data_IF_394132953933
#
_entry.id   IF_394132953933
#
_cell.length_a   1.000
_cell.length_b   1.000
_cell.length_c   1.000
_cell.angle_alpha   90.00
_cell.angle_beta   90.00
_cell.angle_gamma   90.00
#
_symmetry.space_group_name_H-M   'P 1'
#
loop_
_entity.id
_entity.type
_entity.pdbx_description
1 polymer ?
#
# COMPACT_ATOMS: atom_id res chain seq x y z
N UNK A 1 32.56 3.26 -7.65
CA UNK A 1 31.85 4.23 -6.41
C UNK A 1 31.88 5.71 -7.78
N UNK A 2 32.21 5.10 -9.24
CA UNK A 2 32.04 6.46 -10.14
C UNK A 2 30.93 6.89 -11.17
N UNK A 3 30.18 5.62 -10.98
CA UNK A 3 29.03 5.32 -11.81
C UNK A 3 27.64 6.52 -11.24
N UNK A 4 27.94 6.29 -9.96
CA UNK A 4 26.48 7.01 -9.40
C UNK A 4 26.71 8.45 -9.33
N UNK A 5 27.55 9.07 -9.52
CA UNK A 5 28.22 10.59 -9.27
C UNK A 5 28.09 11.07 -11.16
N UNK A 6 28.14 10.11 -11.82
CA UNK A 6 27.57 10.65 -13.45
C UNK A 6 25.96 11.09 -13.59
N UNK A 7 25.00 10.07 -13.01
CA UNK A 7 23.69 10.33 -13.46
C UNK A 7 23.16 11.33 -13.64
N UNK A 8 23.34 12.34 -12.26
CA UNK A 8 22.79 13.60 -12.03
C UNK A 8 23.31 14.36 -13.60
N UNK A 9 24.33 14.68 -14.12
CA UNK A 9 25.20 15.33 -15.29
C UNK A 9 24.63 14.92 -16.07
N UNK A 10 24.22 13.48 -16.65
CA UNK A 10 23.69 13.08 -17.77
C UNK A 10 22.31 13.38 -17.63
N UNK A 11 21.44 13.25 -16.92
CA UNK A 11 20.39 13.79 -16.84
C UNK A 11 19.76 15.43 -17.09
N UNK A 12 20.64 16.17 -16.29
CA UNK A 12 20.94 17.27 -16.70
C UNK A 12 21.12 17.85 -18.19
N UNK A 13 22.21 17.60 -18.95
CA UNK A 13 22.42 17.13 -20.37
C UNK A 13 21.55 16.72 -20.94
N UNK A 14 20.55 15.82 -21.21
CA UNK A 14 19.48 15.32 -21.33
C UNK A 14 18.19 16.33 -21.49
N UNK A 15 18.01 17.09 -20.29
CA UNK A 15 17.14 18.17 -20.34
C UNK A 15 17.59 19.06 -20.95
N UNK A 16 18.76 19.74 -21.22
CA UNK A 16 19.18 20.75 -21.73
C UNK A 16 19.36 20.77 -23.65
N UNK A 17 19.54 19.41 -23.44
CA UNK A 17 19.29 18.99 -25.64
C UNK A 17 17.87 19.20 -26.15
N UNK A 18 16.81 19.55 -24.97
CA UNK A 18 15.53 19.60 -25.62
C UNK A 18 15.06 21.19 -26.20
N UNK A 19 15.04 20.90 -27.61
CA UNK A 19 14.71 22.23 -28.11
C UNK A 19 13.07 22.51 -27.42
N UNK A 20 13.70 24.16 -27.22
CA UNK A 20 12.46 24.79 -26.21
C UNK A 20 11.36 25.49 -27.29
N UNK A 21 10.82 24.70 -28.58
CA UNK A 21 9.95 24.38 -29.46
C UNK A 21 9.24 23.17 -29.61
N UNK A 22 9.72 22.15 -28.87
CA UNK A 22 9.54 21.27 -28.48
C UNK A 22 8.85 21.34 -27.10
N UNK A 23 9.07 22.18 -26.01
CA UNK A 23 8.05 22.13 -25.36
C UNK A 23 6.59 22.41 -25.28
N UNK A 24 6.33 23.45 -26.50
CA UNK A 24 5.16 24.29 -26.76
C UNK A 24 4.12 23.01 -27.95
N UNK A 25 5.15 22.25 -28.92
CA UNK A 25 4.03 21.33 -29.21
C UNK A 25 3.89 20.23 -28.14
N UNK A 26 3.91 20.01 -27.43
CA UNK A 26 3.94 18.73 -26.36
C UNK A 26 2.80 19.07 -25.37
N UNK A 27 2.88 20.53 -25.02
CA UNK A 27 1.66 20.65 -23.92
C UNK A 27 0.26 20.78 -24.40
N UNK A 28 -0.32 21.14 -25.77
CA UNK A 28 -1.42 21.42 -26.37
C UNK A 28 -2.30 20.16 -26.38
N UNK A 29 -1.43 19.34 -26.70
CA UNK A 29 -2.03 18.10 -27.78
C UNK A 29 -2.76 16.81 -26.57
N UNK A 30 -1.98 16.79 -25.76
CA UNK A 30 -2.45 15.53 -24.72
C UNK A 30 -3.09 15.72 -23.33
N UNK A 31 -3.17 16.87 -22.86
CA UNK A 31 -3.18 17.32 -21.05
C UNK A 31 -2.51 16.39 -20.57
N UNK A 32 -1.42 15.76 -20.80
CA UNK A 32 -0.29 15.45 -19.84
C UNK A 32 0.35 16.37 -18.96
N UNK A 33 0.78 16.43 -18.01
CA UNK A 33 1.20 17.17 -17.11
C UNK A 33 2.93 16.74 -17.28
N UNK A 34 3.73 18.05 -17.99
CA UNK A 34 5.15 17.78 -18.66
C UNK A 34 5.94 17.16 -17.50
N UNK A 35 6.22 17.33 -16.27
CA UNK A 35 6.95 16.59 -15.37
C UNK A 35 7.08 14.91 -15.94
N UNK A 36 5.65 14.84 -15.79
CA UNK A 36 5.57 12.93 -16.31
C UNK A 36 6.40 12.40 -17.31
N UNK A 37 6.56 13.50 -18.12
CA UNK A 37 7.57 12.95 -19.63
C UNK A 37 8.99 13.07 -19.27
N UNK A 38 8.93 14.06 -18.19
CA UNK A 38 10.74 13.66 -17.42
C UNK A 38 11.13 12.52 -16.27
N UNK A 39 9.59 12.18 -15.63
CA UNK A 39 9.72 11.30 -14.30
C UNK A 39 9.37 9.84 -15.22
N UNK A 40 8.82 9.22 -15.79
CA UNK A 40 8.26 8.20 -16.45
C UNK A 40 9.78 7.61 -17.35
N UNK A 41 10.88 7.76 -17.77
CA UNK A 41 12.64 7.41 -17.88
C UNK A 41 13.01 7.41 -16.99
N UNK A 42 13.20 7.81 -16.15
CA UNK A 42 14.14 8.20 -15.01
C UNK A 42 13.52 7.18 -13.89
N UNK A 43 11.99 6.58 -13.53
CA UNK A 43 11.59 5.70 -12.88
C UNK A 43 11.82 4.67 -13.34
N UNK A 44 11.51 4.24 -15.22
CA UNK A 44 11.74 3.12 -15.79
C UNK A 44 13.28 2.96 -15.32
N UNK A 45 14.22 3.78 -16.01
CA UNK A 45 15.72 3.39 -15.22
C UNK A 45 15.82 3.07 -13.74
N UNK A 46 15.54 3.63 -12.73
CA UNK A 46 15.95 3.59 -11.76
C UNK A 46 14.95 1.87 -11.30
N UNK A 47 13.90 1.65 -11.79
CA UNK A 47 12.99 0.23 -11.92
C UNK A 47 14.10 -0.75 -12.20
N UNK A 48 14.45 -0.58 -13.52
CA UNK A 48 15.29 -2.02 -13.82
C UNK A 48 16.73 -1.90 -13.18
N UNK A 49 17.50 -0.78 -12.67
CA UNK A 49 18.49 -1.14 -11.22
C UNK A 49 17.74 -2.18 -10.39
N UNK A 50 16.78 -1.69 -9.75
CA UNK A 50 16.24 -1.78 -8.60
C UNK A 50 15.76 -3.78 -8.99
N UNK A 51 15.35 -3.99 -10.04
CA UNK A 51 14.81 -5.27 -10.51
C UNK A 51 16.39 -6.10 -10.57
N UNK A 52 17.37 -5.73 -11.50
CA UNK A 52 18.70 -6.35 -11.74
C UNK A 52 19.20 -6.89 -10.32
N UNK A 53 19.13 -5.77 -9.44
CA UNK A 53 19.77 -5.97 -7.84
C UNK A 53 19.09 -6.97 -7.36
N UNK A 54 17.64 -6.97 -7.01
CA UNK A 54 17.08 -7.55 -6.27
C UNK A 54 17.08 -9.01 -7.30
N UNK A 55 17.14 -9.42 -8.56
CA UNK A 55 17.43 -11.02 -9.20
C UNK A 55 18.90 -11.09 -9.12
N UNK A 56 19.71 -10.57 -8.78
CA UNK A 56 20.98 -10.70 -8.52
C UNK A 56 20.92 -11.34 -7.08
N UNK A 57 20.30 -10.37 -5.86
CA UNK A 57 20.46 -10.48 -5.03
C UNK A 57 19.35 -12.41 -4.54
N UNK A 58 18.32 -12.36 -5.43
CA UNK A 58 17.63 -13.05 -5.26
C UNK A 58 17.60 -14.84 -5.61
N UNK A 59 19.06 -15.13 -7.04
CA UNK A 59 19.32 -15.69 -7.49
C UNK A 59 20.48 -16.57 -6.92
N UNK A 60 21.20 -15.31 -5.90
CA UNK A 60 22.08 -16.00 -4.76
C UNK A 60 22.00 -16.62 -3.81
N UNK A 61 20.31 -16.14 -3.34
CA UNK A 61 20.09 -16.83 -2.48
C UNK A 61 19.27 -17.83 -2.56
N UNK A 62 19.47 -18.75 -3.41
CA UNK A 62 18.63 -20.37 -4.06
C UNK A 62 18.00 -20.62 -2.91
N UNK A 63 17.47 -20.23 -1.37
CA UNK A 63 17.24 -21.12 -0.74
C UNK A 63 15.30 -21.11 -0.68
N UNK A 64 15.44 -22.36 -1.07
CA UNK A 64 13.87 -22.81 -1.25
C UNK A 64 13.68 -22.91 0.51
N UNK A 65 13.38 -21.99 1.43
CA UNK A 65 13.10 -21.99 2.59
C UNK A 65 11.78 -22.08 2.50
N UNK A 66 10.96 -23.40 3.07
CA UNK A 66 9.47 -22.99 2.87
C UNK A 66 8.97 -22.15 3.25
N UNK A 67 7.91 -21.79 2.35
CA UNK A 67 7.13 -20.52 2.98
C UNK A 67 6.77 -20.18 4.44
N UNK A 68 6.93 -19.33 4.61
CA UNK A 68 7.19 -19.23 6.27
C UNK A 68 6.38 -19.96 7.05
N UNK A 69 6.45 -20.75 7.27
CA UNK A 69 5.36 -22.46 7.63
C UNK A 69 4.84 -21.86 8.92
N UNK A 70 3.78 -21.34 8.33
CA UNK A 70 2.61 -21.50 10.04
C UNK A 70 2.83 -23.00 10.07
N UNK A 71 3.63 -23.83 11.54
CA UNK A 71 3.71 -24.84 11.72
C UNK A 71 2.18 -25.79 11.25
N UNK A 72 2.28 -27.47 11.59
CA UNK A 72 1.81 -28.38 10.91
C UNK A 72 0.35 -28.30 11.64
N UNK A 73 0.07 -28.06 12.76
CA UNK A 73 -0.73 -28.11 13.17
C UNK A 73 -2.36 -27.61 13.01
N UNK A 74 -2.40 -25.40 12.26
CA UNK A 74 -3.88 -25.20 11.69
C UNK A 74 -3.96 -25.68 10.39
N UNK A 75 -5.37 -26.00 10.50
CA UNK A 75 -5.76 -26.13 8.59
C UNK A 75 -5.93 -24.82 7.88
N UNK A 76 -5.37 -24.65 6.60
CA UNK A 76 -5.26 -23.88 5.49
C UNK A 76 -6.92 -23.30 5.84
N UNK A 77 -7.73 -24.26 5.74
CA UNK A 77 -9.55 -23.69 6.09
C UNK A 77 -9.69 -22.75 7.67
N UNK A 78 -9.27 -23.52 8.33
CA UNK A 78 -9.47 -22.40 9.76
C UNK A 78 -8.11 -20.84 9.36
N UNK A 79 -7.55 -20.87 8.79
CA UNK A 79 -6.63 -19.82 7.89
C UNK A 79 -7.60 -18.64 7.32
N UNK A 80 -8.27 -19.31 6.88
CA UNK A 80 -8.71 -18.96 5.54
C UNK A 80 -10.28 -18.32 6.22
N UNK A 81 -11.04 -19.03 6.99
CA UNK A 81 -11.44 -18.67 8.20
C UNK A 81 -12.14 -17.69 8.91
N UNK A 82 -10.55 -17.53 9.53
CA UNK A 82 -10.04 -16.56 10.57
C UNK A 82 -9.89 -15.12 9.89
N UNK A 83 -9.31 -15.17 8.91
CA UNK A 83 -9.18 -14.47 7.91
C UNK A 83 -10.04 -13.65 7.76
N UNK A 84 -11.11 -14.35 6.72
CA UNK A 84 -12.44 -13.59 6.59
C UNK A 84 -13.57 -13.53 7.73
N UNK A 85 -13.53 -13.70 8.33
CA UNK A 85 -14.00 -13.86 9.73
C UNK A 85 -13.38 -12.27 10.73
N UNK A 86 -12.08 -12.29 10.93
CA UNK A 86 -12.02 -11.10 10.97
C UNK A 86 -12.69 -10.17 10.43
N UNK A 87 -12.19 -9.86 8.78
CA UNK A 87 -12.91 -9.08 7.77
C UNK A 87 -14.48 -8.67 8.14
N UNK A 88 -15.28 -9.40 8.35
CA UNK A 88 -16.47 -9.31 8.59
C UNK A 88 -17.12 -8.74 9.99
N UNK A 89 -16.42 -9.52 10.68
CA UNK A 89 -16.83 -8.95 12.01
C UNK A 89 -16.41 -7.77 12.47
N UNK A 90 -15.16 -7.17 12.28
CA UNK A 90 -14.53 -5.90 12.11
C UNK A 90 -15.15 -4.76 11.77
N UNK A 91 -15.75 -5.14 10.67
CA UNK A 91 -17.17 -4.56 9.72
C UNK A 91 -18.37 -4.24 10.70
N UNK A 92 -18.66 -5.63 10.78
CA UNK A 92 -19.76 -5.44 11.50
C UNK A 92 -20.24 -4.49 12.82
N UNK A 93 -19.01 -4.65 13.60
CA UNK A 93 -18.89 -4.07 14.97
C UNK A 93 -18.87 -2.81 14.96
N UNK A 94 -17.71 -2.15 14.21
CA UNK A 94 -17.16 -1.20 13.70
C UNK A 94 -18.76 -0.42 13.17
N UNK A 95 -19.64 -0.80 12.22
CA UNK A 95 -21.15 -0.34 12.01
C UNK A 95 -22.23 -0.49 12.80
N UNK A 96 -21.91 -1.07 14.04
CA UNK A 96 -22.81 -1.10 15.24
C UNK A 96 -22.21 -0.10 16.18
N UNK A 97 -21.34 -0.23 16.33
CA UNK A 97 -20.55 0.99 17.34
C UNK A 97 -20.66 2.30 16.89
N UNK A 98 -20.57 2.77 15.83
CA UNK A 98 -20.90 3.58 15.15
C UNK A 98 -22.64 4.42 14.84
N UNK A 99 -23.49 3.14 15.00
CA UNK A 99 -24.63 3.89 15.10
C UNK A 99 -25.00 3.72 16.22
N UNK A 100 -24.20 3.67 17.25
CA UNK A 100 -24.19 4.28 19.33
C UNK A 100 -23.86 5.30 19.43
N UNK A 101 -23.11 6.15 18.44
CA UNK A 101 -22.58 7.67 18.41
C UNK A 101 -23.46 8.51 17.95
N UNK A 102 -24.07 9.45 18.51
CA UNK A 102 -24.69 10.30 18.79
C UNK A 102 -24.38 11.40 17.23
N UNK A 103 -25.56 11.20 16.47
CA UNK A 103 -24.72 12.02 15.16
C UNK A 103 -24.61 13.56 15.28
N UNK A 104 -23.42 13.64 14.98
CA UNK A 104 -22.98 15.51 14.78
C UNK A 104 -24.26 15.97 14.21
N UNK A 105 -24.18 17.24 14.70
CA UNK A 105 -25.22 18.56 14.38
C UNK A 105 -25.25 18.62 12.84
N UNK A 106 -25.86 18.75 12.14
CA UNK A 106 -25.95 18.67 10.52
C UNK A 106 -24.91 19.07 9.89
N UNK A 107 -24.54 18.59 9.46
CA UNK A 107 -22.89 19.61 8.40
C UNK A 107 -21.92 19.00 8.98
N UNK A 108 -21.62 18.34 9.82
CA UNK A 108 -20.17 17.76 10.21
C UNK A 108 -20.06 16.30 9.62
N UNK A 109 -19.66 16.28 8.36
CA UNK A 109 -19.38 14.70 7.23
C UNK A 109 -17.90 14.59 7.78
N UNK A 110 -16.80 15.52 8.22
CA UNK A 110 -15.59 15.16 8.59
C UNK A 110 -15.67 14.48 10.17
N UNK A 111 -16.47 14.51 11.06
CA UNK A 111 -16.48 14.48 12.26
C UNK A 111 -17.55 12.62 12.20
N UNK A 112 -18.47 12.64 11.47
CA UNK A 112 -19.11 11.55 11.51
C UNK A 112 -17.96 10.49 10.53
N UNK A 113 -17.61 11.02 9.46
CA UNK A 113 -15.90 9.85 8.68
C UNK A 113 -15.44 9.57 10.21
N UNK A 114 -14.69 10.67 10.60
CA UNK A 114 -13.84 10.36 11.69
C UNK A 114 -14.35 9.43 12.86
N UNK A 115 -15.23 9.42 13.51
CA UNK A 115 -16.03 8.32 14.39
C UNK A 115 -15.96 7.20 13.69
N UNK A 116 -16.69 6.86 12.43
CA UNK A 116 -16.88 5.49 11.89
C UNK A 116 -15.37 4.96 11.53
N UNK A 117 -13.90 5.67 11.16
CA UNK A 117 -13.19 4.99 11.43
C UNK A 117 -12.68 4.90 12.79
N UNK A 118 -12.84 5.93 13.63
CA UNK A 118 -12.14 5.44 14.99
C UNK A 118 -12.85 4.16 15.73
N UNK A 119 -14.27 4.06 15.40
CA UNK A 119 -14.86 2.52 15.91
C UNK A 119 -14.43 1.44 14.93
N UNK A 120 -14.53 1.71 13.70
CA UNK A 120 -14.24 0.38 12.71
C UNK A 120 -12.42 -0.02 12.96
N UNK A 121 -11.25 0.97 13.01
CA UNK A 121 -10.18 0.79 13.47
C UNK A 121 -9.71 0.44 14.66
N UNK A 122 -10.87 0.86 15.70
CA UNK A 122 -10.40 0.25 16.93
C UNK A 122 -10.87 -1.17 17.11
N UNK A 123 -12.36 -1.49 16.61
CA UNK A 123 -12.44 -3.00 16.55
C UNK A 123 -11.24 -3.62 15.50
N UNK A 124 -10.63 -3.14 14.44
CA UNK A 124 -9.89 -4.06 13.58
C UNK A 124 -8.33 -4.16 14.74
N UNK A 125 -8.15 -3.01 15.59
CA UNK A 125 -6.91 -3.30 16.16
C UNK A 125 -7.08 -4.74 17.22
N UNK A 126 -7.93 -4.43 17.86
CA UNK A 126 -8.10 -4.89 18.90
C UNK A 126 -8.68 -6.82 18.75
N UNK A 127 -9.40 -7.16 17.40
CA UNK A 127 -9.42 -8.18 17.04
C UNK A 127 -8.13 -8.87 15.93
N UNK A 128 -7.68 -8.30 15.36
CA UNK A 128 -6.57 -8.32 15.32
C UNK A 128 -5.18 -9.22 15.85
N UNK A 129 -5.01 -8.21 17.40
CA UNK A 129 -4.51 -8.45 18.70
C UNK A 129 -5.04 -9.96 18.83
N UNK A 130 -5.85 -10.06 19.10
CA UNK A 130 -6.66 -11.44 19.75
C UNK A 130 -6.86 -12.68 18.48
N UNK A 131 -7.07 -12.43 17.25
CA UNK A 131 -6.80 -13.02 16.77
C UNK A 131 -5.18 -14.00 16.49
N UNK A 132 -4.37 -12.94 16.43
CA UNK A 132 -2.88 -13.08 16.27
C UNK A 132 -2.28 -13.97 17.56
N UNK A 133 -2.70 -13.10 18.77
CA UNK A 133 -2.25 -14.03 20.05
C UNK A 133 -2.90 -15.81 19.78
N UNK A 134 -4.15 -15.71 19.35
CA UNK A 134 -4.89 -17.16 18.97
C UNK A 134 -3.95 -18.25 18.18
N UNK A 135 -3.39 -17.36 17.13
CA UNK A 135 -2.80 -17.94 16.20
C UNK A 135 -1.57 -18.34 16.75
N UNK A 136 -1.09 -17.70 17.35
CA UNK A 136 0.45 -17.90 17.91
C UNK A 136 0.64 -19.17 18.81
N UNK A 137 -0.46 -20.00 18.95
CA UNK A 137 -0.35 -21.22 20.33
C UNK A 137 -0.23 -22.06 18.92
N UNK A 138 -0.84 -21.87 17.98
CA UNK A 138 -0.68 -22.93 16.95
C UNK A 138 0.43 -23.06 15.63
N UNK A 139 1.23 -21.76 15.66
CA UNK A 139 2.26 -21.18 14.89
C UNK A 139 3.91 -21.91 15.78
N UNK A 140 4.09 -23.34 14.56
CA UNK A 140 5.26 -23.63 15.63
C UNK A 140 6.29 -23.08 14.01
N UNK A 141 7.62 -22.97 14.55
CA UNK A 141 8.48 -22.17 13.60
C UNK A 141 9.08 -21.15 14.17
N UNK A 142 10.33 -20.69 14.44
CA UNK A 142 10.99 -20.15 14.80
C UNK A 142 10.27 -18.35 14.57
N UNK A 143 9.66 -17.88 15.32
CA UNK A 143 9.93 -16.41 15.51
C UNK A 143 11.04 -16.07 14.68
N UNK A 144 11.28 -15.22 13.23
CA UNK A 144 11.68 -14.40 13.01
C UNK A 144 11.28 -13.19 13.54
N UNK A 145 11.61 -13.25 15.31
CA UNK A 145 11.31 -12.44 16.13
C UNK A 145 10.61 -11.23 16.02
N UNK A 146 9.26 -11.10 16.52
CA UNK A 146 8.43 -9.77 16.82
C UNK A 146 9.38 -8.74 17.34
N UNK A 147 10.18 -8.30 16.62
CA UNK A 147 11.25 -7.29 16.51
C UNK A 147 10.75 -5.96 16.14
N UNK A 148 10.62 -5.09 16.54
CA UNK A 148 10.12 -3.83 16.64
C UNK A 148 11.02 -3.40 15.19
N UNK A 149 12.52 -3.60 15.38
CA UNK A 149 13.19 -3.62 14.17
C UNK A 149 12.51 -3.85 12.87
N UNK A 150 11.93 -4.97 12.97
CA UNK A 150 11.37 -5.29 11.85
C UNK A 150 10.56 -4.52 10.98
N UNK A 151 9.66 -3.46 11.82
CA UNK A 151 8.67 -2.80 11.25
C UNK A 151 9.82 -1.16 10.88
N UNK A 152 10.73 -0.85 11.15
CA UNK A 152 11.72 -0.38 10.70
C UNK A 152 12.15 -0.58 9.57
N UNK A 153 12.56 -2.13 8.99
CA UNK A 153 12.97 -2.32 8.10
C UNK A 153 12.00 -2.64 7.43
N UNK A 154 11.13 -2.72 7.52
CA UNK A 154 9.53 -2.41 6.45
C UNK A 154 9.60 -1.13 5.95
N UNK A 155 9.39 0.27 6.75
CA UNK A 155 9.82 1.35 6.29
C UNK A 155 10.85 1.30 5.56
N UNK A 156 11.94 1.18 5.55
CA UNK A 156 13.34 1.14 4.63
C UNK A 156 12.93 0.46 3.49
N UNK A 157 12.52 -0.23 3.31
CA UNK A 157 11.45 -1.46 1.80
C UNK A 157 11.08 -0.46 0.89
N UNK A 158 10.42 0.98 1.17
CA UNK A 158 9.90 1.63 0.83
C UNK A 158 10.66 2.59 -0.28
N UNK A 159 12.14 2.72 0.39
CA UNK A 159 13.01 3.41 -0.58
C UNK A 159 13.56 2.36 -1.86
N UNK A 160 13.68 1.54 -1.99
CA UNK A 160 14.00 0.64 -3.71
C UNK A 160 12.23 0.59 -4.10
N UNK A 161 11.36 0.59 -3.83
CA UNK A 161 9.99 0.29 -4.14
C UNK A 161 9.51 1.74 -4.62
N UNK A 162 9.98 2.90 -4.46
CA UNK A 162 9.81 4.06 -4.94
C UNK A 162 9.46 4.32 -6.69
N UNK A 163 10.68 4.03 -6.92
CA UNK A 163 10.62 4.15 -8.47
C UNK A 163 9.50 2.68 -8.94
N UNK A 164 9.75 1.46 -8.79
CA UNK A 164 8.82 0.90 -9.34
C UNK A 164 6.93 1.42 -8.74
N UNK A 165 6.93 2.16 -7.86
CA UNK A 165 5.52 2.55 -7.69
C UNK A 165 5.19 3.79 -8.67
N UNK A 166 6.06 4.70 -8.40
CA UNK A 166 6.15 6.12 -9.60
C UNK A 166 5.76 5.52 -11.17
N UNK A 167 6.99 4.78 -11.64
CA UNK A 167 6.44 4.35 -12.97
C UNK A 167 5.25 3.77 -13.04
N UNK A 168 4.42 2.71 -12.31
CA UNK A 168 3.58 2.09 -12.23
C UNK A 168 2.29 3.32 -12.48
N UNK A 169 2.31 3.85 -11.35
CA UNK A 169 1.52 4.95 -11.19
C UNK A 169 1.18 5.97 -12.30
N UNK A 170 2.49 6.75 -12.39
CA UNK A 170 2.87 7.54 -13.99
C UNK A 170 2.40 7.13 -15.75
N UNK A 171 2.56 5.41 -15.20
CA UNK A 171 1.95 4.84 -16.55
C UNK A 171 0.50 4.68 -16.48
N UNK A 172 -0.16 4.31 -15.35
CA UNK A 172 -1.27 3.95 -15.52
C UNK A 172 -2.08 5.57 -15.14
N UNK A 173 -1.43 6.49 -15.17
CA UNK A 173 -2.18 8.59 -15.26
C UNK A 173 -2.20 8.41 -16.70
N UNK A 174 -1.07 7.88 -17.11
CA UNK A 174 -1.04 7.97 -19.36
C UNK A 174 -1.98 7.47 -19.88
N UNK A 175 -2.22 6.14 -19.14
CA UNK A 175 -3.16 5.22 -19.70
C UNK A 175 -4.60 5.32 -19.75
N UNK A 176 -5.00 6.64 -18.41
CA UNK A 176 -6.17 7.02 -18.24
C UNK A 176 -6.58 8.50 -19.19
N UNK A 177 -5.49 9.05 -19.09
CA UNK A 177 -5.61 9.95 -19.75
C UNK A 177 -5.39 10.10 -21.47
N UNK A 178 -5.13 9.26 -21.91
CA UNK A 178 -5.00 8.53 -23.49
C UNK A 178 -6.73 8.15 -23.27
N UNK A 179 -7.16 7.21 -22.50
CA UNK A 179 -8.61 7.15 -22.90
C UNK A 179 -9.72 7.55 -22.50
N UNK A 180 -9.65 8.64 -21.70
CA UNK A 180 -10.38 9.75 -21.15
C UNK A 180 -10.79 11.18 -21.60
N UNK A 181 -9.44 11.27 -22.18
CA UNK A 181 -8.80 12.95 -22.80
C UNK A 181 -9.04 13.64 -21.80
N UNK A 182 -8.88 13.53 -20.55
CA UNK A 182 -8.60 14.37 -18.97
C UNK A 182 -7.62 13.40 -18.18
N UNK A 183 -6.73 14.21 -17.15
CA UNK A 183 -5.89 13.79 -16.39
C UNK A 183 -6.55 12.85 -15.60
N UNK A 184 -6.54 12.44 -14.49
CA UNK A 184 -7.03 11.90 -12.94
C UNK A 184 -7.21 13.15 -12.10
N UNK A 185 -7.90 13.14 -11.29
CA UNK A 185 -8.01 14.02 -10.18
C UNK A 185 -6.85 13.48 -9.27
N UNK A 186 -5.96 14.17 -8.71
CA UNK A 186 -4.74 14.12 -7.91
C UNK A 186 -5.52 13.43 -6.62
N UNK A 187 -6.74 14.38 -6.19
CA UNK A 187 -6.77 13.36 -4.98
C UNK A 187 -8.34 12.50 -5.36
N UNK A 188 -7.84 11.65 -4.63
CA UNK A 188 -8.26 9.62 -5.15
C UNK A 188 -9.79 9.88 -4.39
N UNK A 189 -10.07 10.45 -3.27
CA UNK A 189 -11.13 10.13 -3.00
C UNK A 189 -11.97 11.57 -1.67
N UNK A 190 -12.77 11.66 -1.45
CA UNK A 190 -13.64 12.45 -0.65
C UNK A 190 -13.37 12.46 0.51
N UNK A 191 -13.01 11.77 1.08
CA UNK A 191 -12.10 11.40 2.63
C UNK A 191 -10.76 12.32 2.78
N UNK A 192 -10.03 12.13 1.43
CA UNK A 192 -9.15 12.79 1.54
C UNK A 192 -8.91 13.96 1.10
N UNK A 193 -10.15 15.40 0.28
CA UNK A 193 -10.34 15.92 0.20
C UNK A 193 -10.78 17.08 1.30
N UNK A 194 -11.54 15.78 2.49
CA UNK A 194 -11.97 16.64 3.87
C UNK A 194 -10.76 17.01 4.37
N UNK A 195 -9.56 15.92 4.47
CA UNK A 195 -8.37 15.68 5.27
C UNK A 195 -7.38 17.51 5.10
N UNK A 196 -7.16 17.10 3.79
CA UNK A 196 -6.03 18.18 3.07
C UNK A 196 -7.20 20.10 3.48
N UNK A 197 -8.14 19.58 3.44
CA UNK A 197 -9.13 20.97 3.58
C UNK A 197 -9.04 21.66 5.32
N UNK A 198 -8.79 20.87 6.04
CA UNK A 198 -8.37 21.11 7.66
C UNK A 198 -7.64 19.95 8.58
N UNK A 199 -6.88 20.05 8.17
CA UNK A 199 -5.73 18.61 8.26
C UNK A 199 -5.43 18.81 9.73
N UNK A 200 -5.50 19.97 10.30
CA UNK A 200 -5.54 20.32 12.22
C UNK A 200 -6.78 19.94 12.78
N UNK A 201 -7.73 20.00 12.42
CA UNK A 201 -8.80 19.43 13.43
C UNK A 201 -8.99 18.41 13.43
N UNK A 202 -9.05 17.52 14.69
CA UNK A 202 -9.23 16.30 15.39
C UNK A 202 -9.64 15.36 14.66
N UNK A 203 -10.71 15.69 14.20
CA UNK A 203 -11.27 14.32 13.20
C UNK A 203 -10.59 14.03 12.07
N UNK A 204 -9.94 15.06 11.21
CA UNK A 204 -9.01 15.07 10.54
C UNK A 204 -7.48 13.85 10.82
N UNK A 205 -7.22 14.54 11.90
CA UNK A 205 -6.42 13.92 12.59
C UNK A 205 -6.40 12.17 13.21
N UNK A 206 -7.65 12.33 13.48
CA UNK A 206 -8.16 10.60 13.69
C UNK A 206 -8.28 9.50 12.40
N UNK A 207 -8.73 10.08 11.26
CA UNK A 207 -8.78 9.81 9.69
C UNK A 207 -7.16 9.80 9.07
N UNK A 208 -6.36 10.82 9.51
CA UNK A 208 -5.08 10.34 8.97
C UNK A 208 -4.48 9.02 9.96
N UNK A 209 -4.84 9.36 11.40
CA UNK A 209 -4.55 7.92 12.01
C UNK A 209 -4.68 6.81 12.00
N UNK A 210 -5.86 6.63 11.38
CA UNK A 210 -6.44 5.50 10.80
C UNK A 210 -6.09 5.24 10.00
N UNK A 211 -6.01 5.60 8.45
CA UNK A 211 -5.45 5.36 7.16
C UNK A 211 -3.68 4.73 8.02
N UNK A 212 -2.73 5.65 8.21
CA UNK A 212 -1.46 5.57 8.47
C UNK A 212 -1.20 3.94 9.13
N UNK A 213 -2.16 3.98 10.60
CA UNK A 213 -2.05 2.74 11.32
C UNK A 213 -3.02 1.94 11.40
N UNK A 214 -3.93 1.85 11.29
CA UNK A 214 -5.31 1.05 12.02
C UNK A 214 -5.64 0.30 10.78
N UNK A 215 -5.63 0.91 9.24
CA UNK A 215 -5.96 -0.02 8.30
C UNK A 215 -4.60 -1.00 7.97
N UNK A 216 -2.81 -0.62 7.59
CA UNK A 216 -1.85 -1.31 7.58
C UNK A 216 -1.70 -2.29 9.02
N UNK A 217 -2.66 -2.42 10.60
CA UNK A 217 -2.39 -3.34 11.27
C UNK A 217 -3.52 -4.26 10.90
N UNK A 218 -4.57 -3.84 10.50
CA UNK A 218 -6.00 -4.61 10.29
C UNK A 218 -5.64 -5.98 8.95
N UNK A 219 -5.35 -5.13 7.53
CA UNK A 219 -4.95 -5.46 6.71
C UNK A 219 -3.92 -6.19 6.49
N UNK A 220 -2.77 -6.15 6.81
CA UNK A 220 -1.75 -7.22 7.09
C UNK A 220 -2.11 -8.14 7.68
N UNK A 221 -2.48 -7.71 8.61
CA UNK A 221 -3.09 -9.44 9.66
C UNK A 221 -4.18 -9.94 8.96
N UNK A 222 -4.81 -9.36 8.36
CA UNK A 222 -5.86 -10.49 7.40
C UNK A 222 -5.41 -11.07 5.99
N UNK A 223 -4.40 -9.88 5.07
CA UNK A 223 -3.86 -10.38 3.97
C UNK A 223 -2.78 -11.36 4.49
N UNK A 224 -2.07 -11.09 4.82
CA UNK A 224 -0.46 -11.53 5.26
C UNK A 224 -0.34 -12.82 5.99
N UNK A 225 -0.55 -12.06 7.04
CA UNK A 225 -1.21 -13.28 8.54
C UNK A 225 -2.00 -14.21 8.23
N UNK A 226 -3.39 -14.25 7.56
CA UNK A 226 -4.40 -15.39 7.38
C UNK A 226 -4.36 -16.01 6.33
N UNK A 227 -4.81 -14.47 5.03
CA UNK A 227 -4.99 -15.31 3.47
C UNK A 227 -3.55 -16.13 3.45
N UNK A 228 -2.68 -14.74 2.95
CA UNK A 228 -1.50 -15.58 2.28
C UNK A 228 -0.53 -16.33 2.88
N UNK A 229 -0.78 -16.62 4.26
CA UNK A 229 -0.41 -17.78 4.93
C UNK A 229 -1.08 -19.21 4.46
N UNK A 230 -3.10 -19.38 4.33
CA UNK A 230 -3.54 -20.47 4.35
C UNK A 230 -3.07 -20.52 2.48
N UNK A 231 -3.14 -19.68 1.90
CA UNK A 231 -2.46 -19.93 0.22
C UNK A 231 -0.84 -20.58 0.16
N UNK A 232 0.00 -20.25 0.83
CA UNK A 232 1.15 -20.73 0.72
C UNK A 232 0.95 -22.12 1.29
N UNK A 233 0.10 -22.72 1.96
CA UNK A 233 -0.54 -24.21 2.46
C UNK A 233 -0.95 -24.88 1.32
N UNK A 234 -1.87 -23.99 1.43
CA UNK A 234 -2.42 -25.35 -0.14
C UNK A 234 -1.52 -25.21 -1.09
N UNK A 235 -1.21 -24.32 -1.74
CA UNK A 235 -0.45 -24.22 -3.14
C UNK A 235 0.81 -24.63 -2.98
N UNK A 236 1.56 -24.70 -2.04
CA UNK A 236 2.92 -25.19 -1.50
C UNK A 236 4.12 -24.03 -2.24
N UNK A 237 3.34 -22.95 -2.74
CA UNK A 237 4.33 -21.91 -3.73
C UNK A 237 3.95 -20.48 -3.51
N UNK A 238 4.73 -20.20 -3.05
CA UNK A 238 5.23 -18.33 -1.83
C UNK A 238 4.33 -17.46 -3.09
N UNK A 239 5.20 -17.51 -4.10
CA UNK A 239 4.99 -16.46 -5.39
C UNK A 239 3.36 -16.05 -5.38
N UNK A 240 2.94 -17.41 -6.00
CA UNK A 240 1.48 -17.77 -6.48
C UNK A 240 0.94 -17.17 -5.11
N UNK A 241 1.33 -17.71 -3.52
CA UNK A 241 0.49 -17.25 -2.48
C UNK A 241 0.35 -15.76 -2.38
N UNK A 242 1.86 -15.10 -2.56
CA UNK A 242 2.01 -13.47 -2.57
C UNK A 242 0.77 -12.77 -3.66
N UNK A 243 0.81 -13.59 -5.08
CA UNK A 243 0.17 -12.93 -5.99
C UNK A 243 -1.62 -12.77 -5.50
N UNK A 244 -1.88 -13.98 -5.80
CA UNK A 244 -3.49 -14.45 -5.20
C UNK A 244 -3.76 -13.15 -4.41
N UNK A 245 -2.86 -12.93 -3.22
CA UNK A 245 -3.41 -12.39 -1.94
C UNK A 245 -3.58 -10.50 -2.28
N UNK A 246 -2.17 -10.47 -3.30
CA UNK A 246 -2.07 -8.92 -3.67
C UNK A 246 -3.28 -8.56 -4.70
N UNK A 247 -3.62 -9.77 -5.61
CA UNK A 247 -4.88 -9.43 -6.22
C UNK A 247 -6.09 -9.29 -5.37
N UNK A 248 -6.48 -10.28 -4.47
CA UNK A 248 -7.52 -9.82 -3.46
C UNK A 248 -7.36 -8.51 -2.94
N UNK A 249 -6.10 -8.06 -2.31
CA UNK A 249 -6.24 -7.15 -1.69
C UNK A 249 -6.50 -5.81 -2.34
N UNK A 250 -5.70 -5.43 -3.49
CA UNK A 250 -6.13 -4.93 -4.87
C UNK A 250 -7.64 -4.50 -5.33
N UNK A 251 -8.41 -5.90 -5.46
CA UNK A 251 -9.91 -5.76 -5.79
C UNK A 251 -10.47 -5.24 -4.70
N UNK A 252 -10.20 -5.59 -3.13
CA UNK A 252 -11.10 -5.07 -1.80
C UNK A 252 -11.30 -3.34 -2.32
N UNK A 253 -10.05 -3.13 -3.14
CA UNK A 253 -9.93 -1.34 -2.86
C UNK A 253 -11.17 -0.45 -3.89
N UNK A 254 -11.86 -1.35 -4.62
CA UNK A 254 -12.86 -1.41 -5.52
C UNK A 254 -13.80 -1.65 -5.21
N UNK A 255 -14.49 -2.96 -4.03
CA UNK A 255 -15.32 -2.79 -3.32
C UNK A 255 -15.41 -2.37 -1.86
N UNK A 256 -16.73 -1.30 -2.13
CA UNK A 256 -16.92 -0.30 -1.26
C UNK A 256 -17.61 0.69 -1.48
N UNK A 257 -18.02 1.37 0.21
CA UNK A 257 -18.72 2.68 0.10
C UNK A 257 -17.77 3.71 -0.99
N UNK A 258 -16.64 3.78 -0.62
CA UNK A 258 -15.51 4.74 -1.20
C UNK A 258 -14.96 3.82 -2.64
N UNK A 259 -15.06 3.51 -3.41
CA UNK A 259 -14.30 2.83 -4.51
C UNK A 259 -12.99 3.96 -5.09
N UNK A 260 -11.97 3.42 -4.52
CA UNK A 260 -10.23 3.60 -5.07
C UNK A 260 -10.53 3.85 -6.77
N UNK A 261 -10.02 4.94 -7.63
CA UNK A 261 -10.22 4.68 -9.15
C UNK A 261 -9.64 3.80 -9.80
N UNK A 262 -9.92 3.45 -10.87
CA UNK A 262 -9.39 2.21 -11.45
C UNK A 262 -7.97 2.35 -11.56
N UNK A 263 -7.21 3.64 -11.95
CA UNK A 263 -5.89 4.15 -12.44
C UNK A 263 -5.49 4.21 -11.24
N UNK A 264 -5.45 4.07 -9.80
CA UNK A 264 -4.33 3.48 -8.84
C UNK A 264 -4.36 1.78 -7.98
N UNK A 265 -5.25 1.20 -9.22
CA UNK A 265 -5.27 -0.10 -8.56
C UNK A 265 -3.84 -0.96 -9.20
N UNK A 266 -3.42 -0.39 -10.23
CA UNK A 266 -2.14 -0.76 -10.60
C UNK A 266 -0.61 -0.36 -8.94
N UNK A 267 -1.06 0.49 -8.74
CA UNK A 267 0.28 0.81 -7.47
C UNK A 267 0.06 0.10 -6.25
N UNK A 268 -1.18 -0.49 -5.91
CA UNK A 268 -2.25 -1.08 -4.68
C UNK A 268 -1.56 -2.26 -5.27
N UNK A 269 -1.71 -3.04 -6.42
CA UNK A 269 -1.55 -3.88 -6.77
C UNK A 269 0.15 -4.35 -5.78
N UNK A 270 0.81 -3.76 -6.88
CA UNK A 270 2.62 -3.36 -6.46
C UNK A 270 2.97 -3.87 -5.08
N UNK A 271 1.92 -2.22 -3.95
CA UNK A 271 2.11 -2.65 -2.77
C UNK A 271 1.96 -3.83 -2.61
N UNK A 272 0.77 -4.26 -2.77
CA UNK A 272 0.49 -5.80 -2.48
C UNK A 272 1.00 -6.57 -2.33
N UNK A 273 1.67 -6.70 -3.68
CA UNK A 273 2.83 -7.60 -4.06
C UNK A 273 4.08 -7.35 -3.08
N UNK A 274 4.50 -6.37 -2.60
CA UNK A 274 5.45 -5.66 -2.06
C UNK A 274 5.79 -6.06 -0.45
N UNK A 275 4.66 -6.14 -0.14
CA UNK A 275 4.14 -5.69 1.41
C UNK A 275 4.25 -7.86 1.49
N UNK A 276 3.66 -8.56 0.37
CA UNK A 276 3.49 -10.08 0.47
C UNK A 276 5.29 -10.60 0.83
N UNK A 277 5.45 -10.14 -0.04
CA UNK A 277 6.80 -10.37 -0.40
C UNK A 277 8.12 -9.95 1.02
N UNK A 278 7.72 -8.96 2.03
CA UNK A 278 8.36 -8.32 3.08
C UNK A 278 7.71 -9.02 4.00
N UNK A 279 6.83 -9.63 4.19
CA UNK A 279 6.38 -10.56 4.96
C UNK A 279 6.71 -12.00 4.97
N UNK A 280 6.81 -12.46 3.80
CA UNK A 280 7.62 -13.70 4.21
C UNK A 280 9.11 -13.70 4.24
N UNK A 281 9.68 -12.46 4.00
CA UNK A 281 11.29 -12.30 4.47
C UNK A 281 11.23 -11.58 5.97
N UNK A 282 10.19 -11.01 6.34
CA UNK A 282 11.18 -9.98 7.90
C UNK A 282 9.87 -10.12 8.79
N UNK A 283 8.64 -10.99 8.22
CA UNK A 283 7.46 -10.85 9.40
C UNK A 283 5.43 -9.81 9.03
N UNK A 284 5.26 -10.05 9.99
CA UNK A 284 4.11 -9.35 9.84
C UNK A 284 4.00 -7.91 9.91
N UNK A 285 5.15 -7.66 11.21
CA UNK A 285 5.44 -6.14 11.44
C UNK A 285 6.24 -5.70 10.15
N UNK A 286 7.10 -5.58 9.48
CA UNK A 286 7.43 -5.56 8.32
C UNK A 286 6.71 -4.89 7.04
N UNK A 287 5.57 -6.19 6.94
CA UNK A 287 4.84 -5.89 6.08
C UNK A 287 3.61 -4.30 7.04
N UNK A 288 3.31 -4.33 8.09
CA UNK A 288 2.63 -3.40 8.89
C UNK A 288 3.69 -1.91 8.47
N UNK A 289 4.77 -2.04 8.81
CA UNK A 289 5.62 -0.81 8.50
C UNK A 289 5.85 -0.35 7.12
N UNK A 290 6.10 -1.23 6.09
CA UNK A 290 5.73 -0.76 4.76
C UNK A 290 4.77 -0.50 4.05
N UNK A 291 3.48 -0.53 4.73
CA UNK A 291 2.09 -0.14 4.62
C UNK A 291 1.80 0.86 4.72
N UNK A 292 1.99 1.48 6.18
CA UNK A 292 2.47 2.45 7.10
C UNK A 292 2.56 3.47 5.87
N UNK A 293 4.31 3.15 6.02
CA UNK A 293 5.06 3.98 5.55
C UNK A 293 4.40 4.77 4.61
N UNK A 294 3.92 3.73 3.40
CA UNK A 294 3.47 3.81 1.76
C UNK A 294 2.49 4.90 2.13
N UNK A 295 1.09 4.97 2.76
CA UNK A 295 -0.12 5.50 3.29
C UNK A 295 0.83 6.83 3.94
N UNK A 296 1.45 6.82 4.71
CA UNK A 296 1.87 8.27 5.18
C UNK A 296 2.86 9.31 4.32
N UNK A 297 3.21 8.52 3.57
CA UNK A 297 3.80 9.23 2.25
C UNK A 297 2.85 9.78 1.10
N UNK A 298 2.39 9.20 0.80
CA UNK A 298 1.19 9.71 0.19
C UNK A 298 0.07 10.67 0.76
N UNK A 299 -0.17 10.34 1.90
CA UNK A 299 -0.84 11.46 2.66
C UNK A 299 -0.12 12.55 2.67
N UNK A 300 1.13 12.36 2.82
CA UNK A 300 2.04 13.80 2.91
C UNK A 300 2.15 14.48 1.76
N UNK A 301 2.12 13.63 0.04
CA UNK A 301 2.07 14.25 -0.88
C UNK A 301 1.00 14.64 -1.36
N UNK A 302 -0.17 14.66 -0.89
CA UNK A 302 -1.57 14.72 -1.04
C UNK A 302 -1.55 16.41 -0.14
N UNK A 303 -1.20 16.39 1.25
CA UNK A 303 -0.83 17.62 1.57
C UNK A 303 -0.17 18.65 1.19
N UNK A 304 1.26 18.49 0.65
CA UNK A 304 1.74 19.56 0.18
C UNK A 304 1.47 19.81 -1.45
N UNK A 305 0.60 19.08 -2.09
CA UNK A 305 0.44 19.23 -3.59
C UNK A 305 -1.03 19.99 -3.12
N UNK A 306 -1.54 20.25 -1.86
CA UNK A 306 -3.16 21.12 -1.92
C UNK A 306 -2.66 22.46 -1.83
N UNK A 307 -1.80 22.85 -0.65
CA UNK A 307 -0.68 23.84 0.01
C UNK A 307 -0.16 24.80 -1.10
N UNK A 308 -0.27 23.88 -2.33
CA UNK A 308 0.87 24.71 -3.60
C UNK A 308 0.49 25.17 -4.60
#
# INVERSE_FOLDING_TARGET
MSLFLAIPTIVADAIASIPADAEILVSDSAGLNPVILYRLPAAALLTAIVLVVFARHHSRRNTQSPPAAIGPSISPLLLFATGFGLFFLTHLLGGLTVGLVPAPHDGEHLVRSASAAACVYGWAIVLSALAWLWARRFLYEPQKSVRFLNLLRGVLWLAPLIPVLVLVSDSAVVVHTLLTGRPPNPIAHATLEQIVHEPWRPAAQILMAGAILGAPVFEETVYRGFLQSAWGRVLKNRWLAITLTAVLFALSHRIGIEPVPWHAIPSILVLGMACGYVFERHGLLAAIGLHAAFNAANLTLALVLVDS
#
